data_IF_796187298863
#
_entry.id   IF_796187298863
#
_cell.length_a   1.000
_cell.length_b   1.000
_cell.length_c   1.000
_cell.angle_alpha   90.00
_cell.angle_beta   90.00
_cell.angle_gamma   90.00
#
_symmetry.space_group_name_H-M   'P 1'
#
loop_
_entity.id
_entity.type
_entity.pdbx_description
1 polymer ?
#
# COMPACT_ATOMS: atom_id res chain seq x y z
N UNK A 1 23.57 40.15 22.41
CA UNK A 1 23.99 38.94 21.66
C UNK A 1 24.87 39.52 21.49
N UNK A 2 26.12 38.88 21.25
CA UNK A 2 27.60 39.07 20.92
C UNK A 2 27.86 39.31 19.85
N UNK A 3 28.76 39.82 18.69
CA UNK A 3 28.96 40.03 17.42
C UNK A 3 29.57 38.91 16.71
N UNK A 4 29.89 38.08 17.56
CA UNK A 4 30.77 36.59 17.00
C UNK A 4 28.85 35.96 16.55
N UNK A 5 28.01 35.91 17.13
CA UNK A 5 26.63 35.23 16.03
C UNK A 5 26.32 35.95 15.00
N UNK A 6 26.73 37.09 15.03
CA UNK A 6 26.19 38.48 13.79
C UNK A 6 27.38 37.93 12.24
N UNK A 7 28.63 37.81 12.59
CA UNK A 7 29.58 37.36 11.66
C UNK A 7 28.96 35.92 11.29
N UNK A 8 28.41 34.56 11.86
CA UNK A 8 28.51 33.38 11.70
C UNK A 8 27.01 33.57 10.85
N UNK A 9 26.05 34.49 11.65
CA UNK A 9 25.26 34.36 10.45
C UNK A 9 25.62 34.60 8.75
N UNK A 10 26.18 36.14 8.61
CA UNK A 10 26.46 36.28 7.64
C UNK A 10 27.33 35.52 6.81
N UNK A 11 28.16 34.90 7.47
CA UNK A 11 29.00 33.46 6.30
C UNK A 11 28.27 32.58 6.04
N UNK A 12 26.91 32.15 6.78
CA UNK A 12 26.09 31.41 5.96
C UNK A 12 24.86 31.91 5.07
N UNK A 13 24.99 33.10 4.53
CA UNK A 13 24.02 33.60 4.00
C UNK A 13 24.65 33.25 2.37
N UNK A 14 25.74 33.62 2.19
CA UNK A 14 26.74 33.92 0.92
C UNK A 14 27.03 32.50 -0.07
N UNK A 15 25.89 31.87 0.51
CA UNK A 15 26.08 30.64 -0.35
C UNK A 15 24.93 29.59 -0.47
N UNK A 16 23.82 30.60 -0.92
CA UNK A 16 22.32 30.13 -1.73
C UNK A 16 22.41 30.61 -3.09
N UNK A 17 22.39 29.71 -4.16
CA UNK A 17 22.18 29.84 -5.36
C UNK A 17 21.06 31.15 -5.72
N UNK A 18 21.36 31.48 -6.42
CA UNK A 18 20.28 32.92 -6.78
C UNK A 18 18.58 31.86 -7.51
N UNK A 19 17.93 32.77 -7.00
CA UNK A 19 16.63 32.69 -7.31
C UNK A 19 16.18 32.71 -8.68
N UNK A 20 15.20 32.25 -9.33
CA UNK A 20 14.75 32.24 -10.56
C UNK A 20 13.55 32.97 -10.56
N UNK A 21 12.70 34.08 -11.59
CA UNK A 21 11.87 34.88 -11.01
C UNK A 21 10.66 34.83 -11.09
N UNK A 22 9.56 34.48 -10.12
CA UNK A 22 8.55 34.84 -9.97
C UNK A 22 7.66 35.53 -11.21
N UNK A 23 6.91 35.09 -12.54
CA UNK A 23 5.99 35.68 -12.90
C UNK A 23 4.80 35.64 -11.59
N UNK A 24 4.09 37.07 -11.84
CA UNK A 24 2.85 36.95 -11.29
C UNK A 24 1.77 38.44 -11.73
N UNK A 25 0.57 37.49 -11.82
CA UNK A 25 0.00 38.59 -12.85
C UNK A 25 -1.57 37.90 -12.98
N UNK A 26 -2.33 38.30 -12.02
CA UNK A 26 -4.03 38.12 -12.51
C UNK A 26 -4.68 39.21 -11.66
N UNK A 27 -4.83 40.31 -12.45
CA UNK A 27 -6.46 41.20 -12.35
C UNK A 27 -5.82 42.29 -13.79
N UNK A 28 -7.20 42.64 -14.00
CA UNK A 28 -7.36 43.89 -14.75
C UNK A 28 -7.50 42.93 -16.25
N UNK A 29 -8.63 43.60 -17.44
CA UNK A 29 -9.81 44.35 -16.94
C UNK A 29 -10.87 43.48 -18.28
N UNK A 30 -12.29 44.51 -17.79
CA UNK A 30 -13.55 44.25 -18.71
C UNK A 30 -13.69 45.51 -19.17
N UNK A 31 -13.73 45.68 -20.85
CA UNK A 31 -14.64 46.19 -21.16
C UNK A 31 -14.57 46.31 -22.76
N UNK A 32 -16.08 46.58 -23.78
CA UNK A 32 -16.17 47.42 -24.82
C UNK A 32 -15.77 46.56 -26.46
N UNK A 33 -16.66 46.16 -27.44
CA UNK A 33 -16.89 46.82 -28.50
C UNK A 33 -15.83 46.89 -29.46
N UNK A 34 -15.84 46.71 -30.88
CA UNK A 34 -17.67 46.39 -31.70
C UNK A 34 -16.43 46.79 -33.14
N UNK A 35 -17.38 46.08 -34.37
CA UNK A 35 -16.77 46.24 -35.64
C UNK A 35 -16.03 45.24 -36.28
N UNK A 36 -15.53 45.00 -37.24
CA UNK A 36 -16.43 44.91 -38.52
C UNK A 36 -15.99 44.04 -40.10
N UNK A 37 -16.23 44.14 -40.93
CA UNK A 37 -16.03 44.14 -41.85
C UNK A 37 -15.07 42.76 -42.52
N UNK A 38 -16.08 41.81 -43.09
CA UNK A 38 -15.73 41.65 -44.63
C UNK A 38 -14.24 41.21 -45.03
N UNK A 39 -13.72 40.07 -45.20
CA UNK A 39 -13.35 39.09 -46.45
C UNK A 39 -12.84 39.45 -47.64
N UNK A 40 -11.61 38.34 -48.33
CA UNK A 40 -11.61 38.50 -49.48
C UNK A 40 -9.94 39.23 -50.28
N UNK A 41 -9.09 38.96 -50.81
CA UNK A 41 -8.92 37.75 -51.54
C UNK A 41 -7.88 36.81 -52.03
N UNK A 42 -8.06 35.51 -52.25
CA UNK A 42 -6.68 34.76 -52.98
C UNK A 42 -5.32 35.31 -53.71
N UNK A 43 -3.87 35.10 -53.43
CA UNK A 43 -3.41 34.47 -54.07
C UNK A 43 -2.14 33.46 -54.26
N UNK A 44 -2.31 32.48 -54.81
CA UNK A 44 -0.74 31.94 -55.09
C UNK A 44 0.44 32.08 -56.24
N UNK A 45 1.25 32.17 -56.33
CA UNK A 45 2.13 30.80 -56.44
C UNK A 45 3.59 30.79 -56.21
N UNK A 46 3.87 28.99 -56.18
CA UNK A 46 4.86 28.45 -56.85
C UNK A 46 5.97 28.96 -57.34
N UNK A 47 7.13 28.47 -57.49
CA UNK A 47 8.07 27.59 -57.50
C UNK A 47 9.13 28.03 -57.48
N UNK A 48 10.63 27.44 -57.48
CA UNK A 48 10.43 25.52 -56.72
C UNK A 48 12.23 26.00 -55.79
N UNK A 49 13.24 25.62 -55.52
CA UNK A 49 13.95 24.19 -56.15
C UNK A 49 14.53 23.19 -55.38
N UNK A 50 14.08 22.17 -55.16
CA UNK A 50 15.32 21.36 -54.81
C UNK A 50 14.65 19.68 -55.34
N UNK A 51 14.97 19.46 -56.78
CA UNK A 51 14.83 18.39 -56.93
C UNK A 51 15.63 16.88 -56.96
N UNK A 52 15.61 15.76 -56.92
CA UNK A 52 16.07 14.21 -57.21
C UNK A 52 16.13 13.06 -55.86
N UNK A 53 16.50 12.29 -55.75
CA UNK A 53 15.78 10.97 -56.94
C UNK A 53 16.35 10.14 -56.44
N UNK A 54 15.67 9.01 -56.48
CA UNK A 54 14.55 8.78 -57.69
C UNK A 54 13.82 7.07 -57.65
N UNK A 55 12.21 6.54 -57.16
CA UNK A 55 11.71 6.28 -58.30
C UNK A 55 12.24 4.13 -58.61
N UNK A 56 11.37 3.45 -58.21
CA UNK A 56 10.93 2.13 -59.09
C UNK A 56 9.50 2.54 -58.71
N UNK A 57 8.47 1.86 -59.71
CA UNK A 57 6.90 1.56 -59.51
C UNK A 57 6.24 0.95 -60.16
N UNK A 58 5.05 0.34 -59.99
CA UNK A 58 4.10 -0.79 -60.41
C UNK A 58 2.70 -0.22 -60.30
N UNK A 59 2.12 0.23 -60.86
CA UNK A 59 0.46 0.81 -61.26
C UNK A 59 -0.26 -0.32 -61.51
N UNK A 60 -1.20 -0.71 -60.62
CA UNK A 60 -2.61 -1.74 -61.17
C UNK A 60 -3.64 -1.20 -59.78
N UNK A 61 -4.47 -0.86 -61.21
CA UNK A 61 -6.03 -0.61 -60.68
C UNK A 61 -6.94 -1.37 -59.73
N UNK A 62 -7.24 -1.63 -58.75
CA UNK A 62 -7.54 -2.66 -58.44
C UNK A 62 -9.45 -2.34 -58.31
N UNK A 63 -10.50 -2.55 -58.84
CA UNK A 63 -11.94 -2.28 -58.42
C UNK A 63 -11.98 -2.45 -56.89
N UNK A 64 -12.43 -2.21 -55.83
CA UNK A 64 -13.18 -3.02 -54.73
C UNK A 64 -14.80 -3.30 -54.82
N UNK A 65 -14.13 -4.71 -54.57
CA UNK A 65 -15.42 -6.33 -55.13
C UNK A 65 -16.36 -6.07 -53.37
N UNK A 66 -17.64 -5.38 -53.62
CA UNK A 66 -17.67 -5.84 -51.94
C UNK A 66 -18.55 -6.80 -51.23
N UNK A 67 -17.84 -7.77 -50.57
CA UNK A 67 -18.26 -8.56 -50.28
C UNK A 67 -16.95 -8.83 -48.92
N UNK A 68 -16.38 -8.17 -48.17
CA UNK A 68 -15.35 -8.90 -46.55
C UNK A 68 -15.97 -8.16 -45.61
N UNK A 69 -15.98 -9.02 -44.55
CA UNK A 69 -16.94 -8.49 -43.23
C UNK A 69 -15.98 -7.41 -42.07
N UNK A 70 -15.92 -6.16 -42.32
CA UNK A 70 -15.53 -5.40 -41.26
C UNK A 70 -14.83 -5.15 -39.86
N UNK A 71 -16.08 -5.94 -39.34
CA UNK A 71 -16.24 -6.86 -38.49
C UNK A 71 -14.99 -8.23 -37.76
N UNK A 72 -14.77 -8.74 -38.29
CA UNK A 72 -13.60 -9.70 -38.32
C UNK A 72 -12.81 -9.79 -37.32
N UNK A 73 -12.83 -9.42 -35.84
CA UNK A 73 -11.72 -9.47 -34.99
C UNK A 73 -10.51 -9.92 -34.99
N UNK A 74 -9.72 -9.65 -35.45
CA UNK A 74 -8.25 -9.91 -35.63
C UNK A 74 -7.65 -11.24 -34.44
N UNK A 75 -7.12 -12.40 -34.39
CA UNK A 75 -6.93 -13.06 -33.68
C UNK A 75 -5.59 -12.01 -32.45
N UNK A 76 -6.29 -12.09 -31.53
CA UNK A 76 -5.21 -10.94 -30.24
C UNK A 76 -3.44 -12.08 -30.25
N UNK A 77 -2.04 -11.38 -30.21
CA UNK A 77 -1.47 -12.40 -30.51
C UNK A 77 -0.92 -13.21 -29.24
N UNK A 78 -0.34 -14.09 -28.89
CA UNK A 78 0.34 -14.98 -27.95
C UNK A 78 0.62 -14.03 -26.88
N UNK A 79 1.03 -13.06 -26.73
CA UNK A 79 1.53 -12.00 -25.77
C UNK A 79 0.48 -11.86 -25.12
N UNK A 80 -0.58 -11.27 -25.23
CA UNK A 80 -2.32 -10.79 -24.95
C UNK A 80 -2.90 -11.91 -24.11
N UNK A 81 -2.19 -12.93 -24.23
CA UNK A 81 -2.93 -14.10 -23.54
C UNK A 81 -2.08 -14.68 -22.66
N UNK A 82 -0.74 -14.18 -22.66
CA UNK A 82 0.33 -14.74 -21.58
C UNK A 82 0.33 -13.46 -20.36
N UNK A 83 0.08 -12.38 -21.10
CA UNK A 83 -0.17 -11.20 -20.30
C UNK A 83 -1.62 -11.20 -19.00
N UNK A 84 -2.31 -12.23 -19.55
CA UNK A 84 -3.42 -12.34 -19.01
C UNK A 84 -3.81 -13.50 -18.33
N UNK A 85 -2.43 -14.51 -18.32
CA UNK A 85 -2.51 -15.73 -17.48
C UNK A 85 -2.47 -15.32 -16.45
N UNK A 86 -3.35 -15.97 -15.12
CA UNK A 86 -3.34 -15.97 -13.79
C UNK A 86 -1.81 -16.34 -13.02
N UNK A 87 -1.28 -15.99 -11.96
CA UNK A 87 -0.55 -16.61 -11.66
C UNK A 87 -0.79 -16.95 -10.33
N UNK A 88 0.01 -17.94 -9.56
CA UNK A 88 0.10 -18.41 -8.12
C UNK A 88 0.06 -17.17 -6.98
N UNK A 89 -0.51 -17.25 -5.67
CA UNK A 89 -0.16 -16.91 -5.02
C UNK A 89 1.08 -17.53 -4.48
N UNK A 90 1.36 -18.51 -4.82
CA UNK A 90 2.72 -19.67 -4.22
C UNK A 90 3.88 -18.97 -5.14
N UNK A 91 3.96 -18.35 -5.88
CA UNK A 91 4.98 -17.62 -6.81
C UNK A 91 5.48 -16.19 -5.79
N UNK A 92 5.12 -16.05 -4.50
CA UNK A 92 4.89 -14.37 -3.56
C UNK A 92 5.01 -14.88 -2.38
N UNK A 93 4.61 -15.97 -1.84
CA UNK A 93 4.31 -15.83 0.02
C UNK A 93 4.90 -17.46 -0.17
N UNK A 94 5.56 -17.95 1.09
CA UNK A 94 5.71 -19.05 1.23
C UNK A 94 4.90 -20.08 2.11
N UNK A 95 3.72 -19.31 2.46
CA UNK A 95 2.94 -21.04 2.76
C UNK A 95 0.89 -19.63 2.76
N UNK A 96 -0.22 -20.27 2.53
CA UNK A 96 -1.33 -19.47 2.93
C UNK A 96 -1.47 -20.58 4.49
N UNK A 97 -2.52 -19.84 5.73
CA UNK A 97 -2.98 -19.93 6.38
C UNK A 97 -4.10 -19.74 7.04
N UNK A 98 -5.32 -21.00 7.35
CA UNK A 98 -6.44 -20.34 7.81
C UNK A 98 -6.52 -20.56 9.27
N UNK A 99 -7.39 -19.37 9.88
CA UNK A 99 -7.10 -19.25 11.17
C UNK A 99 -8.66 -19.33 11.68
N UNK A 100 -9.03 -19.92 12.81
CA UNK A 100 -10.37 -20.26 12.83
C UNK A 100 -11.10 -19.49 14.14
N UNK A 101 -11.77 -18.48 14.36
CA UNK A 101 -12.69 -18.04 15.06
C UNK A 101 -13.96 -18.17 15.64
N UNK A 102 -14.76 -18.53 16.71
CA UNK A 102 -16.05 -18.69 17.05
C UNK A 102 -16.83 -17.25 18.10
N UNK A 103 -16.79 -16.65 17.55
CA UNK A 103 -16.84 -15.16 18.61
C UNK A 103 -18.50 -14.33 17.77
N UNK A 104 -19.19 -13.96 18.85
CA UNK A 104 -20.77 -13.85 19.07
C UNK A 104 -21.74 -14.39 18.29
N UNK A 105 -21.13 -15.29 18.01
CA UNK A 105 -22.60 -16.92 17.45
C UNK A 105 -22.08 -16.87 15.91
N UNK A 106 -21.13 -16.24 15.09
CA UNK A 106 -20.00 -16.67 14.29
C UNK A 106 -18.81 -17.00 14.44
N UNK A 107 -18.53 -18.34 13.14
CA UNK A 107 -17.37 -19.12 12.87
C UNK A 107 -16.88 -18.48 12.10
N UNK A 108 -15.57 -17.83 11.80
CA UNK A 108 -15.08 -17.14 10.88
C UNK A 108 -13.72 -17.83 10.43
N UNK A 109 -13.37 -18.47 9.52
CA UNK A 109 -12.09 -18.66 8.49
C UNK A 109 -11.37 -17.67 8.32
N UNK A 110 -10.45 -17.04 9.03
CA UNK A 110 -9.62 -15.83 8.54
C UNK A 110 -8.62 -16.30 7.86
N UNK A 111 -8.12 -15.91 6.64
CA UNK A 111 -7.27 -16.37 5.85
C UNK A 111 -6.00 -15.31 5.97
N UNK A 112 -5.04 -15.94 5.42
CA UNK A 112 -3.78 -15.01 5.02
C UNK A 112 -2.96 -15.87 4.59
N UNK A 113 -1.80 -15.29 3.59
CA UNK A 113 -1.10 -15.50 3.23
C UNK A 113 0.50 -14.75 3.78
N UNK A 114 1.38 -15.46 4.26
CA UNK A 114 2.38 -15.41 4.89
C UNK A 114 3.68 -15.56 4.42
N UNK A 115 4.64 -14.91 4.82
CA UNK A 115 6.27 -14.64 4.50
C UNK A 115 6.71 -14.79 5.89
N UNK A 116 7.47 -15.99 6.54
CA UNK A 116 7.90 -15.60 8.06
C UNK A 116 9.05 -14.64 7.74
N UNK A 117 9.44 -13.99 8.94
CA UNK A 117 10.79 -13.36 9.24
C UNK A 117 11.83 -14.12 9.70
N UNK A 118 13.07 -13.89 9.10
CA UNK A 118 14.02 -14.64 9.94
C UNK A 118 14.95 -13.46 10.79
N UNK A 119 15.41 -14.52 11.90
CA UNK A 119 16.66 -13.88 12.44
C UNK A 119 15.73 -12.55 13.36
N UNK A 120 16.43 -11.55 13.38
CA UNK A 120 15.58 -10.43 14.45
C UNK A 120 14.65 -9.61 13.38
N UNK A 121 14.11 -9.80 12.59
CA UNK A 121 13.57 -9.28 11.20
C UNK A 121 12.36 -8.57 11.44
N UNK A 122 11.35 -7.86 10.99
CA UNK A 122 10.35 -6.96 10.86
C UNK A 122 9.34 -8.13 10.50
N UNK A 123 7.89 -7.96 10.56
CA UNK A 123 6.90 -8.40 9.89
C UNK A 123 6.01 -7.25 9.47
N UNK A 124 5.88 -7.18 8.35
CA UNK A 124 5.04 -6.16 7.73
C UNK A 124 3.55 -6.97 7.80
N UNK A 125 2.48 -6.18 8.37
CA UNK A 125 1.09 -6.84 7.94
C UNK A 125 0.28 -6.08 7.50
N UNK A 126 -0.16 -6.33 6.33
CA UNK A 126 -0.97 -5.44 5.47
C UNK A 126 -1.78 -5.90 4.92
N UNK A 127 -3.25 -4.52 4.75
CA UNK A 127 -4.66 -5.01 5.10
C UNK A 127 -5.15 -4.09 3.97
N UNK A 128 -5.57 -4.64 2.98
CA UNK A 128 -6.27 -4.24 1.42
C UNK A 128 -7.19 -3.29 1.48
N UNK A 129 -7.34 -3.03 0.88
CA UNK A 129 -8.92 -1.80 0.39
C UNK A 129 -10.58 -2.54 0.60
N UNK A 130 -11.65 -1.80 0.42
CA UNK A 130 -12.36 -2.49 -0.14
C UNK A 130 -12.69 -3.43 -1.59
N UNK A 131 -13.16 -4.38 -1.47
CA UNK A 131 -13.28 -4.91 -2.41
C UNK A 131 -11.73 -5.71 -2.92
N UNK A 132 -11.12 -5.36 -2.61
CA UNK A 132 -9.51 -6.28 -2.94
C UNK A 132 -8.76 -7.69 -1.90
N UNK A 133 -8.42 -7.81 -2.02
CA UNK A 133 -7.70 -9.06 -1.42
C UNK A 133 -6.39 -9.19 -0.59
N UNK A 134 -5.59 -9.84 0.36
CA UNK A 134 -4.44 -9.56 0.36
C UNK A 134 -3.29 -10.01 -0.77
N UNK A 135 -3.56 -10.36 -1.99
CA UNK A 135 -2.86 -10.80 -2.57
C UNK A 135 -2.82 -9.65 -3.49
N UNK A 136 -3.70 -8.25 -3.55
CA UNK A 136 -2.77 -6.57 -3.35
C UNK A 136 -1.73 -5.86 -3.41
N UNK A 137 -1.51 -6.61 -2.49
CA UNK A 137 0.31 -6.85 -1.63
C UNK A 137 1.34 -7.52 -2.15
N UNK A 138 1.01 -8.59 -2.80
CA UNK A 138 1.71 -10.11 -3.59
C UNK A 138 3.16 -8.85 -4.53
N UNK A 139 2.89 -8.58 -5.17
CA UNK A 139 3.69 -7.48 -5.59
C UNK A 139 4.71 -6.76 -4.87
N UNK A 140 4.27 -5.79 -4.13
CA UNK A 140 4.81 -5.33 -3.14
C UNK A 140 5.82 -6.24 -2.08
N UNK A 141 5.19 -7.44 -1.84
CA UNK A 141 5.78 -8.24 -0.29
C UNK A 141 6.83 -8.98 -1.15
N UNK A 142 7.22 -9.65 -2.45
CA UNK A 142 8.30 -9.48 -3.17
C UNK A 142 9.48 -8.28 -3.01
N UNK A 143 8.81 -7.49 -3.23
CA UNK A 143 10.15 -6.35 -3.44
C UNK A 143 10.49 -6.02 -2.19
N UNK A 144 9.54 -5.90 -0.98
CA UNK A 144 10.38 -5.83 0.07
C UNK A 144 11.55 -7.11 0.43
N UNK A 145 11.00 -8.59 0.51
CA UNK A 145 12.13 -9.44 0.64
C UNK A 145 13.24 -9.23 -0.30
N UNK A 146 13.01 -8.80 -1.31
CA UNK A 146 14.39 -7.81 -2.50
C UNK A 146 15.32 -6.91 -1.45
N UNK A 147 14.70 -6.04 -0.78
CA UNK A 147 15.43 -4.80 -0.16
C UNK A 147 15.45 -5.27 1.74
N UNK A 148 14.63 -5.94 1.82
CA UNK A 148 15.31 -6.59 3.49
C UNK A 148 14.83 -8.14 3.49
N UNK A 149 15.98 -8.86 2.87
CA UNK A 149 15.79 -10.32 3.26
C UNK A 149 14.93 -11.39 4.34
N UNK A 150 15.21 -10.52 5.58
CA UNK A 150 15.03 -10.72 6.63
C UNK A 150 13.57 -10.66 7.07
N UNK A 151 12.79 -9.63 6.52
CA UNK A 151 11.47 -9.52 6.59
C UNK A 151 10.18 -10.61 6.72
N UNK A 152 9.52 -10.19 7.46
CA UNK A 152 8.66 -11.37 6.96
C UNK A 152 7.15 -10.57 6.55
N UNK A 153 6.07 -11.03 5.81
CA UNK A 153 5.05 -10.21 5.44
C UNK A 153 3.96 -10.95 5.68
N UNK A 154 3.09 -10.84 6.46
CA UNK A 154 1.36 -11.47 6.77
C UNK A 154 0.65 -10.08 6.17
N UNK A 155 -0.19 -10.99 4.99
CA UNK A 155 -1.28 -9.79 4.46
C UNK A 155 -2.63 -11.19 4.60
N UNK A 156 -3.19 -10.27 5.04
CA UNK A 156 -4.44 -10.78 5.35
C UNK A 156 -5.92 -10.64 3.99
N UNK A 157 -6.52 -11.66 3.81
CA UNK A 157 -7.97 -11.30 3.80
C UNK A 157 -9.05 -10.65 4.47
N UNK A 158 -9.49 -9.35 4.54
CA UNK A 158 -10.92 -9.01 5.37
C UNK A 158 -11.79 -10.00 5.15
N UNK A 159 -12.66 -9.96 6.31
CA UNK A 159 -13.87 -10.62 6.33
C UNK A 159 -14.74 -10.47 4.83
N UNK A 160 -15.52 -11.30 4.48
CA UNK A 160 -16.03 -11.20 3.43
C UNK A 160 -15.08 -11.28 1.77
N UNK A 161 -14.11 -11.08 2.22
CA UNK A 161 -13.24 -10.56 0.99
C UNK A 161 -12.54 -11.99 0.64
N UNK A 162 -11.24 -12.28 -0.42
CA UNK A 162 -10.60 -13.05 -0.34
C UNK A 162 -11.19 -14.97 -0.11
N UNK A 163 -10.25 -15.10 0.24
CA UNK A 163 -10.66 -16.84 0.92
C UNK A 163 -11.56 -16.48 2.42
N UNK A 164 -10.91 -16.15 2.66
CA UNK A 164 -12.07 -15.21 4.20
C UNK A 164 -13.72 -15.68 3.90
N UNK A 165 -13.77 -16.66 5.21
CA UNK A 165 -15.47 -16.68 4.97
C UNK A 165 -16.13 -16.93 6.58
N UNK A 166 -17.14 -16.24 6.54
CA UNK A 166 -17.75 -15.78 7.56
C UNK A 166 -19.15 -16.45 7.86
N UNK A 167 -19.30 -17.38 8.47
CA UNK A 167 -20.69 -18.77 8.58
C UNK A 167 -21.25 -18.08 9.82
N UNK A 168 -22.47 -19.03 10.55
CA UNK A 168 -22.84 -18.77 11.44
C UNK A 168 -22.39 -20.42 12.59
N UNK A 169 -21.90 -19.85 13.53
CA UNK A 169 -21.71 -21.05 14.47
C UNK A 169 -22.37 -22.17 14.42
N UNK A 170 -22.06 -23.60 14.85
CA UNK A 170 -22.52 -24.65 14.50
C UNK A 170 -23.74 -24.61 15.52
N UNK A 171 -23.28 -23.89 17.48
CA UNK A 171 -23.96 -24.07 18.57
C UNK A 171 -25.01 -22.46 18.64
N UNK A 172 -25.55 -22.06 17.43
CA UNK A 172 -26.56 -20.84 17.83
C UNK A 172 -27.82 -21.40 17.57
N UNK A 173 -28.98 -21.27 18.34
CA UNK A 173 -30.36 -21.30 17.62
C UNK A 173 -30.83 -20.49 16.94
N UNK A 174 -30.21 -19.68 15.97
CA UNK A 174 -31.30 -18.80 15.24
C UNK A 174 -30.86 -19.18 13.97
N UNK A 175 -31.91 -19.61 13.10
CA UNK A 175 -31.69 -19.97 11.94
C UNK A 175 -31.85 -18.46 10.77
N UNK A 176 -31.48 -17.37 11.25
CA UNK A 176 -31.49 -15.96 10.14
C UNK A 176 -30.15 -16.08 9.41
N UNK A 177 -30.20 -15.38 8.62
CA UNK A 177 -28.86 -14.77 7.87
C UNK A 177 -28.01 -14.25 8.50
N UNK A 178 -26.59 -14.92 8.44
CA UNK A 178 -25.49 -13.36 8.47
C UNK A 178 -25.57 -12.23 8.22
N UNK A 179 -26.09 -11.51 8.81
CA UNK A 179 -25.52 -10.06 8.14
C UNK A 179 -24.23 -9.64 8.14
N UNK A 180 -24.34 -8.66 7.13
CA UNK A 180 -22.56 -8.48 6.67
C UNK A 180 -22.61 -7.24 7.80
N UNK A 181 -21.38 -7.48 8.49
CA UNK A 181 -20.92 -6.59 9.69
C UNK A 181 -19.47 -5.67 9.33
N UNK A 182 -19.00 -5.07 8.77
CA UNK A 182 -17.95 -4.35 8.26
C UNK A 182 -17.67 -3.08 9.04
N UNK A 183 -17.82 -3.16 10.16
CA UNK A 183 -17.26 -1.58 11.03
C UNK A 183 -15.94 -1.77 11.08
N UNK A 184 -15.66 -0.71 11.45
CA UNK A 184 -14.28 -0.07 11.24
C UNK A 184 -13.42 -0.84 12.85
N UNK A 185 -14.44 -0.80 13.84
CA UNK A 185 -13.88 -1.45 15.03
C UNK A 185 -13.92 -3.10 14.79
N UNK A 186 -14.83 -4.10 13.91
CA UNK A 186 -14.95 -4.89 14.09
C UNK A 186 -13.57 -5.51 13.37
N UNK A 187 -13.56 -5.14 12.27
CA UNK A 187 -12.12 -4.82 10.82
C UNK A 187 -10.86 -4.59 11.96
N UNK A 188 -10.71 -3.99 12.82
CA UNK A 188 -9.71 -3.87 13.68
C UNK A 188 -9.70 -4.66 14.99
N UNK A 189 -10.85 -5.19 15.12
CA UNK A 189 -10.43 -6.29 16.26
C UNK A 189 -10.01 -7.64 15.41
N UNK A 190 -11.21 -8.08 14.23
CA UNK A 190 -10.39 -9.21 12.93
C UNK A 190 -8.59 -8.75 12.58
N UNK A 191 -8.29 -8.11 12.52
CA UNK A 191 -6.87 -7.94 12.51
C UNK A 191 -5.69 -7.73 13.94
N UNK A 192 -6.48 -7.39 14.61
CA UNK A 192 -5.78 -7.96 15.96
C UNK A 192 -5.26 -9.33 16.14
N UNK A 193 -6.57 -10.23 15.93
CA UNK A 193 -7.04 -11.56 16.30
C UNK A 193 -5.77 -12.28 15.19
N UNK A 194 -6.00 -11.69 13.89
CA UNK A 194 -5.21 -12.41 12.55
C UNK A 194 -3.56 -12.30 12.98
N UNK A 195 -3.22 -11.06 13.71
CA UNK A 195 -1.55 -11.17 14.20
C UNK A 195 -1.66 -12.11 15.18
N UNK A 196 -2.14 -12.07 16.49
CA UNK A 196 -1.85 -12.91 17.48
C UNK A 196 -2.11 -14.51 17.47
N UNK A 197 -3.60 -14.58 16.39
CA UNK A 197 -3.31 -16.59 15.62
C UNK A 197 -2.00 -16.70 15.13
N UNK A 198 -1.73 -15.74 14.31
CA UNK A 198 -0.76 -15.91 13.51
C UNK A 198 0.95 -16.31 14.26
N UNK A 199 0.77 -15.35 15.15
CA UNK A 199 2.28 -15.56 16.14
C UNK A 199 1.61 -16.89 16.96
N UNK A 200 0.92 -17.52 17.40
CA UNK A 200 0.25 -18.62 17.54
C UNK A 200 0.87 -19.89 16.81
N UNK A 201 0.14 -20.19 15.68
CA UNK A 201 0.39 -20.77 14.81
C UNK A 201 1.44 -21.17 14.27
N UNK A 202 2.46 -19.83 14.39
CA UNK A 202 3.76 -20.03 13.61
C UNK A 202 4.92 -19.95 14.64
N UNK A 203 4.13 -20.62 16.04
CA UNK A 203 5.11 -21.04 17.61
C UNK A 203 6.21 -19.77 17.60
N UNK A 204 6.13 -18.29 17.60
CA UNK A 204 6.37 -17.39 17.67
C UNK A 204 6.43 -16.81 19.36
N UNK A 205 7.81 -16.94 20.16
CA UNK A 205 7.76 -17.38 21.33
C UNK A 205 7.47 -15.37 21.92
N UNK A 206 7.28 -14.91 21.56
CA UNK A 206 7.06 -13.16 20.85
C UNK A 206 6.65 -12.91 19.62
N UNK A 207 5.91 -11.82 19.28
CA UNK A 207 5.62 -11.29 18.13
C UNK A 207 6.89 -10.65 17.54
N UNK A 208 7.53 -10.55 16.21
CA UNK A 208 8.04 -10.02 15.48
C UNK A 208 7.93 -8.45 15.63
N UNK A 209 8.86 -7.32 15.51
CA UNK A 209 8.15 -5.86 15.45
C UNK A 209 7.55 -5.71 14.47
N UNK A 210 6.76 -4.91 14.31
CA UNK A 210 5.54 -4.93 13.51
C UNK A 210 5.60 -3.46 12.73
N UNK A 211 5.38 -3.57 11.32
CA UNK A 211 5.10 -2.44 10.74
C UNK A 211 3.62 -2.58 10.06
N UNK A 212 2.65 -2.20 10.81
CA UNK A 212 1.27 -2.38 9.79
C UNK A 212 1.04 -1.38 8.24
N UNK A 213 0.05 -2.18 7.14
CA UNK A 213 0.40 -1.15 6.05
C UNK A 213 -0.91 -1.37 5.59
N UNK A 214 -1.85 0.12 5.58
CA UNK A 214 -3.54 -0.51 5.31
C UNK A 214 -3.52 0.67 3.86
N UNK A 215 -4.29 0.20 2.84
CA UNK A 215 -4.69 0.48 1.41
C UNK A 215 -6.45 0.76 1.78
N UNK A 216 -6.64 2.13 1.65
CA UNK A 216 -7.78 2.57 0.99
C UNK A 216 -8.63 2.60 2.99
N UNK A 217 -9.81 0.89 2.81
CA UNK A 217 -10.28 0.70 3.91
C UNK A 217 -9.32 0.24 5.25
N UNK A 218 -8.66 -1.01 4.44
CA UNK A 218 -7.20 -1.42 5.14
C UNK A 218 -6.48 -0.03 5.69
N UNK A 219 -6.08 1.20 5.26
CA UNK A 219 -5.71 2.17 5.62
C UNK A 219 -6.10 2.39 7.00
N UNK A 220 -7.79 2.62 6.92
CA UNK A 220 -8.52 3.32 8.66
C UNK A 220 -8.17 1.84 9.60
N UNK A 221 -8.07 0.22 9.12
CA UNK A 221 -7.71 -0.53 10.08
C UNK A 221 -7.03 -0.35 10.66
N UNK A 222 -5.62 -0.35 9.95
CA UNK A 222 -4.56 -0.05 10.67
C UNK A 222 -4.29 0.78 11.36
N UNK A 223 -5.35 2.17 11.18
CA UNK A 223 -4.64 3.11 12.10
C UNK A 223 -5.36 3.35 13.57
N UNK A 224 -6.86 2.37 13.22
CA UNK A 224 -7.55 2.30 14.30
C UNK A 224 -6.71 1.11 15.08
N UNK A 225 -6.63 0.35 14.75
CA UNK A 225 -5.66 -1.18 15.32
C UNK A 225 -4.38 -0.47 16.17
N UNK A 226 -3.88 0.52 15.54
CA UNK A 226 -2.85 1.83 15.65
C UNK A 226 -3.31 2.33 17.36
N UNK A 227 -4.61 2.42 17.18
CA UNK A 227 -5.03 3.70 18.25
C UNK A 227 -5.32 3.21 19.40
N UNK A 228 -6.02 1.37 18.88
CA UNK A 228 -6.27 0.98 20.34
C UNK A 228 -4.94 0.51 21.33
N UNK A 229 -3.90 0.25 21.03
CA UNK A 229 -2.38 0.26 21.54
C UNK A 229 -2.32 -1.65 22.02
N UNK A 230 -3.35 -1.98 21.56
CA UNK A 230 -2.69 -3.50 21.84
C UNK A 230 -1.94 -3.92 21.64
N UNK A 231 -1.41 -3.98 20.63
CA UNK A 231 -0.12 -4.35 20.02
C UNK A 231 1.49 -3.46 20.70
N UNK A 232 0.80 -2.55 21.85
CA UNK A 232 2.01 -1.99 22.57
C UNK A 232 3.02 -1.38 22.28
N UNK A 233 4.41 -2.05 22.64
CA UNK A 233 5.52 -1.78 22.17
C UNK A 233 5.83 -2.02 21.14
N UNK A 234 5.51 -3.21 20.33
CA UNK A 234 6.23 -4.42 18.97
C UNK A 234 5.43 -3.57 17.96
N UNK A 235 4.23 -2.81 18.02
CA UNK A 235 4.37 -1.47 16.96
C UNK A 235 5.49 -0.49 16.95
N UNK A 236 6.33 -0.92 15.54
CA UNK A 236 7.09 0.04 15.73
C UNK A 236 6.58 1.15 14.44
N UNK A 237 5.92 1.25 13.44
CA UNK A 237 5.19 2.24 13.30
C UNK A 237 3.93 1.53 11.95
N UNK A 238 3.33 2.74 11.60
CA UNK A 238 1.81 2.29 10.73
C UNK A 238 2.22 3.33 9.19
N UNK A 239 1.98 2.99 7.99
CA UNK A 239 1.84 3.22 6.98
C UNK A 239 0.34 3.37 6.56
N UNK A 240 -0.38 4.46 5.59
CA UNK A 240 -1.50 4.43 5.34
C UNK A 240 -1.42 4.91 3.43
N UNK A 241 -1.93 3.73 2.66
CA UNK A 241 -1.90 4.13 1.16
C UNK A 241 -3.04 4.48 0.62
N UNK A 242 -3.12 5.91 0.01
CA UNK A 242 -4.29 6.49 -0.78
C UNK A 242 -5.97 6.49 -0.14
N UNK A 243 -5.86 6.88 1.33
CA UNK A 243 -6.57 7.98 1.65
C UNK A 243 -6.68 8.23 2.52
N UNK A 244 -7.36 9.90 2.40
CA UNK A 244 -7.20 11.24 3.70
C UNK A 244 -8.86 11.34 3.75
N UNK A 245 -9.51 11.63 5.27
CA UNK A 245 -10.86 11.54 5.37
C UNK A 245 -11.46 12.29 4.62
N UNK A 246 -11.19 13.95 4.06
CA UNK A 246 -12.04 14.85 3.87
C UNK A 246 -12.01 14.11 1.88
N UNK A 247 -11.16 14.07 1.79
CA UNK A 247 -11.34 13.08 -0.15
C UNK A 247 -11.68 11.94 -0.33
N UNK A 248 -11.49 11.07 0.92
CA UNK A 248 -12.28 9.81 1.01
C UNK A 248 -13.68 10.28 0.97
N UNK A 249 -14.23 10.72 1.84
CA UNK A 249 -15.88 11.47 2.19
C UNK A 249 -16.14 11.98 0.56
N UNK A 250 -15.95 12.35 -0.01
CA UNK A 250 -16.18 13.38 -0.90
C UNK A 250 -15.45 12.09 -2.37
N UNK A 251 -14.92 11.41 -2.26
CA UNK A 251 -14.94 10.28 -3.47
C UNK A 251 -16.52 9.13 -3.12
N UNK A 252 -16.74 8.95 -1.91
CA UNK A 252 -17.86 8.12 -1.96
C UNK A 252 -19.26 8.66 -2.80
N UNK A 253 -19.76 9.69 -3.01
CA UNK A 253 -20.48 10.44 -3.69
C UNK A 253 -20.05 9.95 -4.99
N UNK A 254 -18.63 9.81 -5.52
CA UNK A 254 -18.65 8.94 -7.11
C UNK A 254 -18.54 7.68 -7.15
N UNK A 255 -18.84 7.00 -5.84
CA UNK A 255 -18.46 5.56 -6.01
C UNK A 255 -19.84 4.81 -6.21
N UNK A 256 -20.91 5.05 -6.23
CA UNK A 256 -22.07 4.29 -6.82
C UNK A 256 -22.10 4.36 -8.43
N UNK A 257 -21.27 5.74 -9.15
CA UNK A 257 -21.47 6.19 -10.30
C UNK A 257 -19.76 4.53 -11.15
N UNK A 258 -18.86 4.68 -10.19
CA UNK A 258 -18.05 4.25 -10.59
C UNK A 258 -18.71 2.22 -10.50
N UNK A 259 -19.06 2.17 -9.14
CA UNK A 259 -19.38 0.94 -8.99
C UNK A 259 -20.38 0.31 -10.46
N UNK A 260 -21.35 0.93 -10.77
CA UNK A 260 -21.77 0.32 -11.97
C UNK A 260 -21.20 0.66 -13.69
N UNK A 261 -20.74 1.19 -13.16
CA UNK A 261 -19.22 0.86 -15.00
C UNK A 261 -18.99 -0.74 -14.92
N UNK A 262 -18.87 -0.79 -13.68
CA UNK A 262 -18.35 -2.22 -13.70
C UNK A 262 -18.87 -3.58 -14.15
N UNK A 263 -18.43 -4.58 -15.11
CA UNK A 263 -18.78 -5.62 -15.48
C UNK A 263 -19.62 -6.70 -14.24
N UNK A 264 -20.64 -6.69 -14.13
CA UNK A 264 -21.39 -7.79 -13.46
C UNK A 264 -20.71 -8.94 -13.22
N UNK A 265 -20.07 -9.30 -14.36
CA UNK A 265 -19.57 -10.68 -14.42
C UNK A 265 -18.47 -10.91 -15.41
N UNK A 266 -17.63 -12.14 -15.89
CA UNK A 266 -16.47 -12.15 -17.00
C UNK A 266 -16.60 -13.69 -17.64
N UNK A 267 -16.59 -13.78 -18.94
CA UNK A 267 -16.38 -14.75 -19.00
C UNK A 267 -15.10 -16.13 -18.85
N UNK A 268 -14.56 -15.47 -18.53
CA UNK A 268 -13.13 -16.17 -17.70
C UNK A 268 -12.28 -15.23 -16.80
N UNK A 269 -11.19 -15.83 -16.12
CA UNK A 269 -10.70 -15.18 -14.90
C UNK A 269 -9.56 -14.16 -16.09
N UNK A 270 -8.70 -14.43 -17.45
CA UNK A 270 -8.05 -13.83 -18.29
C UNK A 270 -9.11 -12.39 -18.63
N UNK A 271 -10.26 -12.70 -18.93
CA UNK A 271 -11.15 -11.43 -19.37
C UNK A 271 -11.17 -10.54 -18.08
N UNK A 272 -11.41 -10.80 -16.45
CA UNK A 272 -11.15 -10.12 -15.80
C UNK A 272 -9.68 -9.29 -15.57
N UNK A 273 -8.56 -10.27 -15.51
CA UNK A 273 -7.22 -9.87 -15.61
C UNK A 273 -7.17 -8.66 -16.72
N UNK A 274 -7.48 -9.06 -18.46
CA UNK A 274 -7.64 -8.20 -19.12
C UNK A 274 -8.27 -6.33 -18.92
N UNK A 275 -9.56 -6.64 -17.63
CA UNK A 275 -10.52 -5.74 -17.39
C UNK A 275 -9.79 -4.63 -16.65
N UNK A 276 -9.13 -5.20 -15.42
CA UNK A 276 -8.65 -4.32 -14.40
C UNK A 276 -7.42 -3.71 -15.18
N UNK A 277 -6.51 -4.28 -16.19
CA UNK A 277 -5.16 -3.45 -17.21
C UNK A 277 -6.23 -2.45 -18.12
N UNK A 278 -6.80 -2.54 -18.80
CA UNK A 278 -7.72 -1.87 -20.04
C UNK A 278 -8.22 -1.18 -19.06
N UNK A 279 -9.02 -0.97 -17.77
CA UNK A 279 -9.56 0.18 -17.34
C UNK A 279 -8.48 1.29 -16.54
N UNK A 280 -7.34 0.44 -16.49
CA UNK A 280 -6.04 1.36 -15.23
C UNK A 280 -6.59 1.26 -14.31
N UNK A 281 -7.49 0.18 -13.67
CA UNK A 281 -7.36 0.05 -11.81
C UNK A 281 -6.50 -0.52 -11.77
N UNK A 282 -5.53 -1.57 -12.35
CA UNK A 282 -4.20 -1.54 -11.58
C UNK A 282 -3.80 -1.94 -12.97
N UNK A 283 -2.57 -0.77 -13.00
CA UNK A 283 -1.82 -0.27 -14.18
C UNK A 283 -0.42 -1.55 -13.88
N UNK A 284 -0.08 -2.26 -13.28
CA UNK A 284 1.05 -3.58 -12.85
C UNK A 284 0.41 -4.66 -13.53
N UNK A 285 0.98 -5.13 -14.84
CA UNK A 285 0.34 -6.04 -14.83
C UNK A 285 0.53 -7.58 -14.61
N UNK A 286 1.90 -7.87 -13.93
CA UNK A 286 2.05 -8.65 -12.96
C UNK A 286 1.17 -8.80 -11.74
N UNK A 287 0.77 -7.57 -10.87
CA UNK A 287 0.00 -7.41 -9.82
C UNK A 287 -1.39 -7.96 -10.39
N UNK A 288 -1.94 -7.24 -11.63
CA UNK A 288 -2.68 -7.79 -11.30
C UNK A 288 -3.63 -9.12 -11.93
N UNK A 289 -2.18 -10.10 -12.40
CA UNK A 289 -2.40 -11.67 -12.58
C UNK A 289 -2.50 -12.38 -11.32
N UNK A 290 -1.88 -11.77 -10.24
CA UNK A 290 -2.32 -12.45 -8.99
C UNK A 290 -3.06 -11.75 -8.43
N UNK A 291 -3.76 -10.66 -8.13
CA UNK A 291 -4.34 -10.15 -7.36
C UNK A 291 -5.86 -10.59 -7.51
N UNK A 292 -6.08 -10.36 -8.81
CA UNK A 292 -7.41 -10.08 -9.22
C UNK A 292 -8.21 -11.69 -9.61
N UNK A 293 -7.48 -12.66 -9.51
CA UNK A 293 -8.01 -14.23 -9.45
C UNK A 293 -9.21 -14.25 -7.78
N UNK A 294 -8.37 -13.50 -7.36
CA UNK A 294 -9.07 -13.97 -5.93
C UNK A 294 -10.07 -13.01 -5.80
N UNK A 295 -10.43 -11.48 -6.36
CA UNK A 295 -11.70 -10.75 -6.37
C UNK A 295 -12.63 -11.65 -7.18
N UNK A 296 -12.58 -12.55 -8.01
CA UNK A 296 -13.72 -13.36 -8.31
C UNK A 296 -13.70 -14.69 -8.16
N UNK A 297 -14.91 -14.90 -7.58
CA UNK A 297 -15.60 -16.74 -7.80
C UNK A 297 -16.40 -16.81 -9.18
N UNK A 298 -16.26 -18.60 -9.25
CA UNK A 298 -16.86 -18.91 -10.31
C UNK A 298 -18.30 -19.23 -9.85
N UNK A 299 -19.58 -18.98 -10.51
CA UNK A 299 -20.72 -19.22 -10.42
C UNK A 299 -20.97 -20.17 -11.51
N UNK A 300 -20.64 -21.68 -11.56
CA UNK A 300 -21.76 -22.80 -12.91
C UNK A 300 -22.76 -22.44 -12.94
N UNK A 301 -23.77 -21.44 -12.48
CA UNK A 301 -25.10 -21.42 -12.96
C UNK A 301 -25.07 -20.45 -14.74
N UNK A 302 -23.66 -19.74 -14.99
CA UNK A 302 -23.78 -18.64 -15.71
C UNK A 302 -22.75 -19.32 -16.32
N UNK A 303 -22.90 -20.40 -17.68
CA UNK A 303 -22.45 -20.98 -18.44
C UNK A 303 -21.37 -19.83 -19.56
N UNK A 304 -22.40 -18.83 -19.54
CA UNK A 304 -21.42 -17.68 -20.45
C UNK A 304 -20.36 -16.58 -19.68
N UNK A 305 -20.84 -16.16 -18.76
CA UNK A 305 -20.00 -15.34 -17.96
C UNK A 305 -19.67 -15.58 -16.01
N UNK A 306 -18.95 -17.21 -16.11
CA UNK A 306 -19.53 -17.33 -14.65
C UNK A 306 -18.57 -16.71 -13.53
N UNK A 307 -17.61 -16.18 -13.92
CA UNK A 307 -16.56 -15.30 -13.03
C UNK A 307 -17.31 -13.94 -12.77
N UNK A 308 -18.20 -14.21 -11.22
CA UNK A 308 -18.58 -13.22 -10.92
C UNK A 308 -17.88 -12.24 -9.30
N UNK A 309 -17.95 -11.30 -9.20
CA UNK A 309 -17.30 -10.69 -8.47
C UNK A 309 -17.76 -11.44 -6.72
N UNK A 310 -16.56 -11.55 -6.28
CA UNK A 310 -16.88 -12.67 -4.78
C UNK A 310 -17.51 -11.43 -3.75
N UNK A 311 -17.16 -10.11 -3.28
CA UNK A 311 -17.38 -9.32 -2.40
C UNK A 311 -18.70 -8.69 -3.20
N UNK A 312 -20.00 -8.46 -2.91
CA UNK A 312 -20.34 -7.67 -3.26
C UNK A 312 -20.51 -5.75 -2.24
N UNK A 313 -19.53 -5.22 -3.21
CA UNK A 313 -19.26 -4.09 -3.18
C UNK A 313 -19.81 -2.79 -2.69
N UNK A 314 -21.34 -2.97 -3.39
CA UNK A 314 -22.30 -2.30 -3.03
C UNK A 314 -23.35 -2.54 -1.44
N UNK A 315 -23.42 -3.85 -1.29
CA UNK A 315 -23.68 -4.22 0.14
C UNK A 315 -23.10 -3.44 0.95
N UNK A 316 -21.42 -3.32 0.63
CA UNK A 316 -21.10 -2.46 2.08
C UNK A 316 -21.29 -0.98 1.97
N UNK A 317 -21.75 -0.53 1.32
CA UNK A 317 -22.50 1.24 1.25
C UNK A 317 -22.43 1.45 2.68
N UNK A 318 -23.38 0.91 3.55
CA UNK A 318 -24.11 1.49 4.88
C UNK A 318 -22.66 1.59 5.80
N UNK A 319 -21.39 1.04 5.34
CA UNK A 319 -20.04 1.69 6.29
C UNK A 319 -19.31 2.34 6.03
N UNK A 320 -19.57 2.73 4.80
CA UNK A 320 -18.17 3.62 4.27
C UNK A 320 -17.98 4.87 4.62
N UNK A 321 -18.74 5.81 5.40
CA UNK A 321 -18.72 7.08 6.18
C UNK A 321 -17.85 6.54 7.39
N UNK A 322 -18.27 5.40 8.10
CA UNK A 322 -18.11 5.37 9.68
C UNK A 322 -16.42 5.02 9.28
N UNK A 323 -16.14 4.26 7.91
CA UNK A 323 -14.70 3.78 7.89
C UNK A 323 -13.48 5.10 7.94
N UNK A 324 -14.10 5.98 7.62
CA UNK A 324 -13.50 7.42 7.50
C UNK A 324 -13.48 8.85 8.37
N UNK A 325 -14.45 8.61 8.93
CA UNK A 325 -14.59 9.81 10.16
C UNK A 325 -13.98 9.64 11.03
N UNK A 326 -13.46 10.49 11.79
CA UNK A 326 -12.36 10.85 12.24
C UNK A 326 -10.56 10.01 11.73
N UNK A 327 -10.67 9.63 11.37
CA UNK A 327 -9.33 8.68 10.48
C UNK A 327 -7.83 9.73 10.76
N UNK A 328 -8.31 11.02 10.07
CA UNK A 328 -7.00 12.40 10.25
C UNK A 328 -6.71 12.16 11.44
N UNK A 329 -7.51 12.32 12.31
CA UNK A 329 -7.40 12.49 13.74
C UNK A 329 -6.94 11.22 14.90
N UNK A 330 -7.34 10.10 14.15
CA UNK A 330 -6.90 9.09 14.88
C UNK A 330 -5.51 8.99 14.52
N UNK A 331 -5.19 9.21 12.68
CA UNK A 331 -3.70 8.94 12.33
C UNK A 331 -2.84 9.79 13.37
N UNK A 332 -3.47 11.26 13.29
CA UNK A 332 -2.09 11.80 13.87
C UNK A 332 -2.30 11.63 15.59
N UNK A 333 -3.34 10.63 16.32
CA UNK A 333 -2.65 10.25 17.43
C UNK A 333 -2.58 9.02 17.88
N UNK A 334 -2.41 8.15 16.94
CA UNK A 334 -1.98 6.71 17.10
C UNK A 334 -0.55 6.44 16.98
N UNK A 335 -0.31 5.33 17.78
CA UNK A 335 0.92 5.15 18.40
C UNK A 335 2.25 4.45 17.24
N UNK A 336 3.28 5.02 17.50
CA UNK A 336 4.35 4.83 16.81
C UNK A 336 4.67 5.60 15.70
N UNK A 337 5.68 5.20 14.31
CA UNK A 337 5.43 6.18 13.87
C UNK A 337 4.79 5.72 12.59
N UNK A 338 4.61 6.97 12.06
CA UNK A 338 3.63 7.24 10.67
C UNK A 338 4.29 7.61 9.26
N UNK A 339 3.56 7.11 8.20
CA UNK A 339 3.78 7.35 7.16
C UNK A 339 2.36 7.27 6.17
N UNK A 340 2.60 8.16 5.12
CA UNK A 340 1.48 8.58 4.59
C UNK A 340 2.06 8.17 2.96
N UNK A 341 1.16 7.38 2.38
CA UNK A 341 1.53 7.30 0.37
C UNK A 341 0.26 7.97 -0.16
N UNK A 342 0.65 8.78 -0.88
CA UNK A 342 -0.87 9.72 -1.99
C UNK A 342 -0.34 9.12 -2.96
N UNK A 343 -1.43 8.87 -4.20
CA UNK A 343 -1.11 9.13 -5.80
C UNK A 343 -1.18 10.21 -5.46
N UNK A 344 -1.76 11.48 -5.17
CA UNK A 344 -1.83 12.87 -5.51
C UNK A 344 -1.86 13.97 -4.40
N UNK A 345 -1.23 15.28 -4.15
CA UNK A 345 -1.20 16.22 -3.10
C UNK A 345 -2.49 17.12 -2.88
N UNK A 346 -3.78 16.93 -3.46
CA UNK A 346 -4.88 17.84 -3.75
C UNK A 346 -5.70 17.01 -2.55
N UNK A 347 -5.35 16.30 -1.70
CA UNK A 347 -6.46 15.60 -0.91
C UNK A 347 -6.18 15.78 0.36
N UNK A 348 -5.38 16.77 0.75
CA UNK A 348 -4.59 16.59 2.27
C UNK A 348 -5.73 17.63 3.16
N UNK A 349 -6.32 17.23 3.94
CA UNK A 349 -7.46 17.64 4.91
C UNK A 349 -6.31 18.83 5.69
N UNK A 350 -7.06 19.76 6.22
CA UNK A 350 -6.58 20.48 7.51
C UNK A 350 -5.84 20.19 8.75
N UNK A 351 -6.73 18.72 9.04
CA UNK A 351 -5.58 18.31 9.98
C UNK A 351 -4.20 17.63 9.35
N UNK A 352 -4.35 17.39 8.87
CA UNK A 352 -3.49 16.42 8.18
C UNK A 352 -1.96 17.13 7.59
N UNK A 353 -2.20 18.24 7.00
CA UNK A 353 -1.48 19.60 6.60
C UNK A 353 -1.09 20.24 7.69
N UNK A 354 -1.88 20.54 9.19
CA UNK A 354 -1.44 20.73 9.95
C UNK A 354 -0.11 19.63 10.63
N UNK A 355 -0.35 18.30 10.54
CA UNK A 355 0.40 17.19 10.92
C UNK A 355 1.63 17.44 9.81
N UNK A 356 1.58 17.54 8.75
CA UNK A 356 2.52 18.00 7.95
C UNK A 356 3.58 19.00 8.60
N UNK A 357 3.16 19.77 8.21
CA UNK A 357 3.98 21.38 8.92
C UNK A 357 4.37 20.87 10.51
N UNK A 358 3.82 20.33 10.89
CA UNK A 358 4.45 19.87 12.27
C UNK A 358 5.43 18.45 12.35
N UNK A 359 5.70 18.11 11.15
CA UNK A 359 6.35 16.80 11.05
C UNK A 359 6.17 15.73 11.77
N UNK A 360 4.56 15.66 12.31
CA UNK A 360 4.14 14.25 13.00
C UNK A 360 4.01 12.92 12.02
N UNK A 361 4.60 12.80 10.56
CA UNK A 361 4.50 11.89 9.82
C UNK A 361 5.27 12.08 8.69
N UNK A 362 5.67 10.89 8.50
CA UNK A 362 6.41 11.11 6.73
C UNK A 362 5.26 10.86 5.76
N UNK A 363 5.57 11.72 4.75
CA UNK A 363 4.55 12.20 3.56
C UNK A 363 5.31 11.83 2.55
N UNK A 364 4.71 11.19 1.71
CA UNK A 364 5.57 10.46 0.09
C UNK A 364 4.38 10.27 -0.56
N UNK A 365 4.52 10.99 -2.22
CA UNK A 365 4.02 11.20 -3.12
C UNK A 365 4.55 10.41 -4.58
N UNK A 366 3.09 9.49 -5.57
CA UNK A 366 3.60 9.07 -6.75
C UNK A 366 2.58 9.48 -7.24
N UNK A 367 2.88 10.43 -8.22
CA UNK A 367 1.96 10.74 -9.46
C UNK A 367 1.86 9.69 -10.43
N UNK A 368 2.90 8.97 -10.75
CA UNK A 368 2.53 7.58 -11.57
C UNK A 368 1.59 6.71 -10.78
N UNK A 369 0.94 6.37 -10.14
CA UNK A 369 -0.11 5.65 -9.14
C UNK A 369 -1.82 5.94 -9.95
N UNK A 370 -2.69 4.92 -9.92
CA UNK A 370 -3.52 5.24 -9.73
C UNK A 370 -3.86 5.24 -7.96
N UNK A 371 -4.96 4.38 -7.79
CA UNK A 371 -5.49 4.21 -7.19
C UNK A 371 -4.87 3.00 -5.72
N UNK A 372 -4.16 2.29 -6.67
CA UNK A 372 -3.44 0.71 -5.86
C UNK A 372 -1.92 0.98 -5.97
N UNK A 373 -1.95 2.01 -5.32
CA UNK A 373 0.00 2.32 -5.05
C UNK A 373 1.04 1.48 -5.32
N UNK A 374 0.46 0.37 -4.30
CA UNK A 374 1.12 -0.76 -4.12
C UNK A 374 1.10 -1.74 -4.99
N UNK A 375 0.16 -1.77 -5.68
CA UNK A 375 0.40 -2.65 -7.10
C UNK A 375 0.62 -2.06 -8.44
N UNK A 376 0.98 -1.00 -8.62
CA UNK A 376 0.98 -0.06 -9.81
C UNK A 376 2.87 0.13 -9.33
N UNK A 377 2.95 0.53 -8.31
CA UNK A 377 4.34 1.09 -7.87
C UNK A 377 4.97 0.29 -6.62
N UNK A 378 4.82 -1.25 -7.18
CA UNK A 378 5.53 -1.97 -6.20
C UNK A 378 6.97 -2.04 -5.41
N UNK A 379 8.14 -1.86 -6.11
CA UNK A 379 9.29 -1.80 -6.25
C UNK A 379 9.38 -0.20 -5.18
N UNK A 380 8.79 0.90 -5.23
CA UNK A 380 8.62 2.29 -4.82
C UNK A 380 8.49 1.94 -3.60
N UNK A 381 6.83 1.88 -3.71
CA UNK A 381 6.23 1.31 -2.00
C UNK A 381 6.94 0.65 -1.37
N UNK A 382 7.41 -0.64 -1.55
CA UNK A 382 8.56 -1.59 -0.79
C UNK A 382 9.93 -0.84 -0.06
N UNK A 383 10.47 -0.35 -1.32
CA UNK A 383 11.08 0.74 -0.78
C UNK A 383 11.30 1.59 0.49
N UNK A 384 10.45 2.49 0.19
CA UNK A 384 10.03 3.59 1.25
C UNK A 384 9.25 3.05 2.18
N UNK A 385 8.29 1.83 2.40
CA UNK A 385 8.43 0.90 3.56
C UNK A 385 9.59 0.49 4.35
N UNK A 386 10.54 0.09 3.66
CA UNK A 386 11.40 -0.81 4.40
C UNK A 386 12.40 0.31 4.74
N UNK A 387 12.43 1.31 4.37
CA UNK A 387 13.52 2.85 5.02
C UNK A 387 12.69 3.34 5.89
N UNK A 388 11.59 3.18 5.70
CA UNK A 388 10.66 4.06 7.02
C UNK A 388 10.70 2.68 8.24
N UNK A 389 10.78 1.42 7.83
CA UNK A 389 10.76 0.48 8.81
C UNK A 389 12.50 0.52 10.12
N UNK A 390 13.79 1.28 8.99
CA UNK A 390 15.24 0.67 9.65
C UNK A 390 14.59 2.33 10.31
N UNK A 391 14.39 3.03 9.94
CA UNK A 391 14.20 4.87 10.82
C UNK A 391 13.13 4.76 12.04
N UNK A 392 12.36 3.85 12.42
CA UNK A 392 11.77 3.41 13.43
C UNK A 392 12.23 2.37 13.73
N UNK A 393 13.17 1.52 13.69
CA UNK A 393 13.76 0.41 14.32
C UNK A 393 14.41 1.07 15.59
N UNK A 394 14.29 0.20 16.96
CA UNK A 394 15.17 0.59 17.94
C UNK A 394 16.42 -0.31 18.33
N UNK A 395 16.62 -0.96 17.34
CA UNK A 395 17.78 -1.54 17.67
C UNK A 395 18.78 -0.56 16.99
N UNK A 396 19.07 -0.11 16.29
CA UNK A 396 19.82 1.14 15.86
C UNK A 396 20.24 2.14 16.71
N UNK A 397 19.20 2.47 18.10
CA UNK A 397 19.67 3.61 18.96
C UNK A 397 19.77 2.72 20.02
N UNK A 398 21.11 1.83 20.15
CA UNK A 398 21.60 1.44 21.25
C UNK A 398 23.13 2.51 21.31
N UNK A 399 22.68 3.21 22.09
CA UNK A 399 24.09 4.22 22.47
C UNK A 399 24.84 3.23 22.92
N UNK A 400 26.27 3.86 23.24
CA UNK A 400 27.31 3.22 23.09
C UNK A 400 27.31 3.47 24.86
N UNK A 401 27.67 2.21 25.40
CA UNK A 401 27.94 1.92 26.98
C UNK A 401 28.34 3.54 27.55
N UNK A 402 28.09 3.77 28.81
CA UNK A 402 28.63 5.15 29.46
C UNK A 402 30.15 4.72 29.90
N UNK A 403 31.01 5.43 29.51
CA UNK A 403 32.22 4.88 30.14
C UNK A 403 32.29 4.74 31.24
N UNK A 404 31.42 5.47 32.39
CA UNK A 404 31.43 4.85 33.44
C UNK A 404 30.95 3.63 33.70
N UNK A 405 29.49 3.36 32.61
CA UNK A 405 29.75 1.75 33.04
C UNK A 405 31.17 0.71 32.44
N UNK A 406 31.55 1.15 31.47
CA UNK A 406 32.69 0.65 30.65
C UNK A 406 33.69 0.51 31.65
N UNK A 407 34.25 1.39 32.70
CA UNK A 407 35.22 1.17 33.53
C UNK A 407 34.71 0.65 34.51
N UNK A 408 33.38 0.78 35.16
CA UNK A 408 32.83 -0.43 36.35
C UNK A 408 33.27 -1.47 35.80
N UNK A 409 32.85 -2.13 34.42
CA UNK A 409 33.15 -3.61 34.15
C UNK A 409 34.50 -3.77 34.48
N UNK A 410 35.08 -2.87 33.16
CA UNK A 410 36.71 -3.67 33.59
C UNK A 410 37.18 -3.14 35.42
N UNK A 411 36.93 -3.06 35.96
CA UNK A 411 37.15 -2.77 37.34
C UNK A 411 36.59 -3.87 37.91
N UNK A 412 35.52 -4.60 37.69
CA UNK A 412 34.93 -5.67 37.73
C UNK A 412 35.73 -6.80 37.91
N UNK A 413 36.02 -6.90 36.85
CA UNK A 413 36.59 -7.91 36.03
C UNK A 413 38.58 -8.01 36.74
N UNK A 414 39.23 -6.71 36.79
CA UNK A 414 40.42 -6.95 37.48
C UNK A 414 40.18 -6.91 38.71
N UNK A 415 39.07 -6.82 39.85
CA UNK A 415 38.69 -7.41 40.90
C UNK A 415 38.71 -8.82 41.48
N UNK A 416 38.05 -9.73 40.08
CA UNK A 416 38.10 -11.04 40.25
C UNK A 416 39.64 -12.40 40.20
N UNK A 417 40.60 -11.52 39.85
CA UNK A 417 41.65 -12.04 40.15
C UNK A 417 42.66 -12.24 41.26
N UNK A 418 42.19 -11.48 42.58
CA UNK A 418 43.20 -10.70 43.80
C UNK A 418 43.14 -11.80 44.95
N UNK A 419 42.68 -13.37 44.44
CA UNK A 419 42.55 -14.07 45.33
C UNK A 419 43.77 -14.76 46.42
N UNK A 420 44.47 -13.59 47.13
CA UNK A 420 45.47 -14.22 47.54
C UNK A 420 45.88 -15.67 48.68
N UNK A 421 46.88 -16.07 47.65
CA UNK A 421 47.30 -17.70 48.29
C UNK A 421 48.60 -17.25 49.04
N UNK A 422 48.68 -17.01 50.30
CA UNK A 422 49.32 -17.01 51.35
C UNK A 422 49.53 -17.82 52.96
N UNK A 423 49.50 -18.88 52.52
CA UNK A 423 49.65 -20.25 53.66
C UNK A 423 50.44 -19.65 55.20
N UNK A 424 50.44 -19.73 56.40
CA UNK A 424 51.18 -19.55 57.11
C UNK A 424 51.62 -20.94 57.49
N UNK A 425 52.93 -20.50 58.34
CA UNK A 425 53.88 -21.45 58.52
C UNK A 425 52.77 -22.04 59.70
N UNK A 426 53.09 -23.62 60.19
CA UNK A 426 53.24 -23.65 61.69
C UNK A 426 54.04 -23.47 62.97
N UNK A 427 53.22 -23.08 63.76
CA UNK A 427 54.31 -22.67 65.20
C UNK A 427 53.95 -24.28 66.10
N UNK A 428 55.33 -24.79 66.43
CA UNK A 428 56.11 -25.98 67.31
C UNK A 428 55.26 -24.92 68.48
N UNK A 429 54.33 -25.78 69.42
CA UNK A 429 54.95 -25.82 70.80
C UNK A 429 54.80 -27.05 71.74
N UNK A 430 55.35 -27.07 72.29
CA UNK A 430 55.53 -28.63 73.46
C UNK A 430 55.15 -28.90 74.61
N UNK A 431 54.76 -30.60 74.70
CA UNK A 431 54.25 -30.55 75.56
C UNK A 431 53.92 -32.05 75.32
#
# INVERSE_FOLDING_TARGET
>A
MSDLQKSFAKSRLARLPPEVPVFDELSEEIENDHDGIIASMHYEPQDDDSSSASSASSTATVRPSGTQNLFARTPRSASARAEATPLSWMDFFDRELFLEEDVAGLHISHHVYISAPSDSGPLFVTHHGAGSSGLSFAACAVEIKKILPTAGILSLDARNHGSTSVRRSQDSEDNSQVNLDLNLETLSRDLLFVVEQTRIKMNWESLPDLVLVGHSLGGAVVTDAAKKDELGSKLLAYAVLDVVEGSAMDALQSMETYLSTRPSSFPSLASGINWHTQSRTIRNTLSARVSVPSLLREDPSDTSRPWKWRTDLAATKPFWENWFIGLSKKFLQARGGKLLLLAGTDRLDTELMIGQMQGKYQLQVFPEAGHFIQEDQPAKTAQILVDFYKRNDRSAFVLPPKVGDILAAQAMAKGAGGGNGGGFPPSTEKS
#
